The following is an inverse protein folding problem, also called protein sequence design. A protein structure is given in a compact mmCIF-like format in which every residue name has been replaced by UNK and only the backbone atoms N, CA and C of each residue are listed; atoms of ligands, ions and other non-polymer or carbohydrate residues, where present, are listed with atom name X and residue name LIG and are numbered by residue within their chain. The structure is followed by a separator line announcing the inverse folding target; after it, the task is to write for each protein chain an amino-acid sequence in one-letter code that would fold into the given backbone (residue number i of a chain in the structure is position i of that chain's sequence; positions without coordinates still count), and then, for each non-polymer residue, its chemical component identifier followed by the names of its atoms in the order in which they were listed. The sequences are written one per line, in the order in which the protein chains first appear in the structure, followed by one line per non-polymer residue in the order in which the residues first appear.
data_IF_361551053283
#
_entry.id   IF_361551053283
#
_cell.length_a   1.000
_cell.length_b   1.000
_cell.length_c   1.000
_cell.angle_alpha   90.00
_cell.angle_beta   90.00
_cell.angle_gamma   90.00
#
_symmetry.space_group_name_H-M   'P 1'
#
loop_
_entity.id
_entity.type
_entity.pdbx_description
1 polymer ?
#
# COMPACT_ATOMS: atom_id res chain seq x y z
N UNK A 1 44.84 -4.83 -7.46
CA UNK A 1 44.58 -4.07 -6.03
C UNK A 1 44.14 -2.58 -6.19
N UNK A 2 44.73 -1.37 -6.24
CA UNK A 2 44.01 -0.14 -6.38
C UNK A 2 42.78 0.08 -7.32
N UNK A 3 42.59 -0.42 -8.75
CA UNK A 3 41.75 -0.28 -9.43
C UNK A 3 40.49 -1.10 -8.88
N UNK A 4 40.65 -1.99 -8.79
CA UNK A 4 39.66 -2.97 -8.32
C UNK A 4 39.01 -2.53 -6.97
N UNK A 5 39.72 -1.86 -5.99
CA UNK A 5 39.50 -1.30 -4.92
C UNK A 5 38.41 0.10 -4.97
N UNK A 6 39.17 0.37 -6.18
CA UNK A 6 38.37 2.06 -6.92
C UNK A 6 37.38 1.56 -7.02
N UNK A 7 36.88 0.37 -8.01
CA UNK A 7 35.63 -0.13 -8.57
C UNK A 7 34.55 -0.42 -7.29
N UNK A 8 35.15 -1.44 -6.70
CA UNK A 8 34.14 -1.51 -5.36
C UNK A 8 33.52 -0.49 -4.98
N UNK A 9 34.49 0.18 -4.46
CA UNK A 9 34.00 1.91 -3.44
C UNK A 9 33.13 2.01 -4.59
N UNK A 10 33.15 2.83 -5.53
CA UNK A 10 32.24 3.35 -6.72
C UNK A 10 31.09 2.89 -6.64
N UNK A 11 30.97 1.20 -6.41
CA UNK A 11 29.78 0.20 -6.99
C UNK A 11 28.92 0.78 -5.70
N UNK A 12 29.54 0.45 -5.06
CA UNK A 12 28.58 0.64 -3.11
C UNK A 12 28.56 2.24 -2.94
N UNK A 13 29.35 3.25 -3.06
CA UNK A 13 28.82 4.71 -3.38
C UNK A 13 27.49 4.79 -4.28
N UNK A 14 27.12 4.60 -5.72
CA UNK A 14 26.27 4.03 -6.09
C UNK A 14 24.69 3.61 -5.79
N UNK A 15 25.31 2.16 -5.48
CA UNK A 15 24.32 1.28 -4.44
C UNK A 15 23.47 2.26 -3.63
N UNK A 16 24.32 2.73 -2.37
CA UNK A 16 23.75 3.35 -1.52
C UNK A 16 22.95 4.86 -2.02
N UNK A 17 23.30 5.59 -2.73
CA UNK A 17 22.88 6.77 -2.98
C UNK A 17 21.13 6.47 -3.59
N UNK A 18 21.52 5.31 -4.65
CA UNK A 18 20.11 4.51 -5.42
C UNK A 18 19.76 4.29 -3.92
N UNK A 19 19.90 3.52 -3.35
CA UNK A 19 18.88 3.43 -2.03
C UNK A 19 18.10 4.45 -1.51
N UNK A 20 18.68 5.76 -1.22
CA UNK A 20 18.50 6.66 -0.38
C UNK A 20 16.90 7.56 -1.47
N UNK A 21 17.73 7.56 -2.71
CA UNK A 21 16.60 8.19 -3.66
C UNK A 21 15.41 7.39 -3.77
N UNK A 22 15.57 6.21 -3.62
CA UNK A 22 14.32 5.45 -3.93
C UNK A 22 13.25 4.51 -2.60
N UNK A 23 14.04 4.76 -1.73
CA UNK A 23 13.18 4.33 -0.36
C UNK A 23 12.72 5.66 0.41
N UNK A 24 12.78 7.13 -0.02
CA UNK A 24 11.86 7.84 0.40
C UNK A 24 10.61 7.81 -0.53
N UNK A 25 9.30 7.19 0.27
CA UNK A 25 8.35 6.82 -0.04
C UNK A 25 6.90 8.24 0.72
N UNK A 26 6.41 8.94 0.15
CA UNK A 26 5.40 9.73 0.83
C UNK A 26 3.66 8.80 1.05
N UNK A 27 3.60 8.39 2.24
CA UNK A 27 1.81 8.08 2.93
C UNK A 27 1.20 9.32 2.90
N UNK A 28 0.16 8.90 2.35
CA UNK A 28 -1.13 10.24 2.28
C UNK A 28 -1.73 10.19 4.01
N UNK A 29 -2.31 11.45 4.23
CA UNK A 29 -3.09 11.51 5.94
C UNK A 29 -4.16 10.60 6.02
N UNK A 30 -4.58 10.27 5.02
CA UNK A 30 -5.35 9.33 4.73
C UNK A 30 -5.73 7.68 4.41
N UNK A 31 -4.56 7.84 4.46
CA UNK A 31 -3.78 6.15 4.27
C UNK A 31 -3.11 5.90 4.59
N UNK A 32 -2.84 4.39 5.30
CA UNK A 32 -2.17 3.70 6.05
C UNK A 32 -0.98 2.62 5.21
N UNK A 33 0.34 3.29 5.36
CA UNK A 33 1.39 2.15 4.62
C UNK A 33 1.18 0.58 5.06
N UNK A 34 1.20 -0.21 4.49
CA UNK A 34 1.23 -1.88 5.01
C UNK A 34 3.09 -2.27 4.40
N UNK A 35 3.79 -2.61 4.73
CA UNK A 35 5.26 -2.43 4.75
C UNK A 35 5.30 -3.88 4.66
N UNK A 36 5.28 -4.73 3.44
CA UNK A 36 5.79 -5.96 3.39
C UNK A 36 7.15 -6.27 2.81
N UNK A 37 8.03 -7.15 3.82
CA UNK A 37 9.39 -7.32 3.09
C UNK A 37 9.49 -8.83 3.02
N UNK A 38 10.49 -8.76 1.90
CA UNK A 38 10.24 -10.07 1.01
C UNK A 38 8.98 -10.60 1.12
N UNK A 39 7.99 -10.17 1.24
CA UNK A 39 6.47 -10.99 1.31
C UNK A 39 5.79 -11.43 2.58
N UNK A 40 6.75 -10.96 3.76
CA UNK A 40 6.21 -10.70 5.15
C UNK A 40 5.49 -9.69 5.85
N UNK A 41 4.76 -9.24 6.64
CA UNK A 41 4.02 -8.30 7.58
C UNK A 41 5.57 -7.88 8.03
N UNK A 42 5.62 -6.61 7.48
CA UNK A 42 7.18 -6.15 8.47
C UNK A 42 6.17 -4.98 9.66
N UNK A 43 5.31 -4.49 8.65
CA UNK A 43 4.52 -3.43 10.02
C UNK A 43 3.43 -2.34 9.30
N UNK A 44 3.78 -1.54 9.89
CA UNK A 44 2.80 -0.47 9.56
C UNK A 44 3.32 0.90 9.40
N UNK A 45 3.50 1.65 8.54
CA UNK A 45 4.02 2.97 8.59
C UNK A 45 2.87 3.98 8.60
N UNK A 46 3.29 5.02 9.34
CA UNK A 46 2.57 6.16 9.80
C UNK A 46 2.31 7.26 8.43
N UNK A 47 1.36 8.03 8.18
CA UNK A 47 1.50 9.16 7.38
C UNK A 47 2.20 9.67 7.37
N UNK A 48 3.03 10.41 6.22
CA UNK A 48 4.09 10.83 6.22
C UNK A 48 5.24 10.28 5.74
N UNK A 49 6.62 11.01 5.70
CA UNK A 49 7.73 10.52 4.76
C UNK A 49 8.06 9.15 5.58
N UNK A 50 8.16 8.42 4.81
CA UNK A 50 9.13 7.12 5.53
C UNK A 50 9.57 6.22 4.42
N UNK A 51 11.08 6.25 5.30
CA UNK A 51 12.08 5.39 4.31
C UNK A 51 11.55 4.02 4.34
N UNK A 52 11.66 3.23 3.08
CA UNK A 52 11.83 1.81 2.94
C UNK A 52 12.84 1.46 1.88
N UNK A 53 13.67 0.27 2.21
CA UNK A 53 14.73 -0.28 1.23
C UNK A 53 13.79 -0.81 0.42
N UNK A 54 14.31 0.27 -0.85
CA UNK A 54 13.97 -0.24 -2.01
C UNK A 54 15.21 -1.74 -2.70
N UNK A 55 13.98 -2.78 -3.20
CA UNK A 55 14.25 -3.84 -3.34
C UNK A 55 13.55 -5.29 -2.42
N UNK A 56 14.06 -5.25 -1.30
CA UNK A 56 13.34 -5.71 -0.22
C UNK A 56 12.06 -5.12 0.19
N UNK A 57 11.45 -4.37 0.61
CA UNK A 57 10.07 -3.68 1.28
C UNK A 57 9.28 -3.06 -0.21
N UNK A 58 8.28 -3.50 0.07
CA UNK A 58 7.11 -3.16 -1.00
C UNK A 58 5.69 -2.40 0.26
N UNK A 59 5.86 -1.11 -0.13
CA UNK A 59 4.99 -0.17 0.34
C UNK A 59 3.30 -0.47 -0.23
N UNK A 60 2.65 -0.94 0.89
CA UNK A 60 1.07 -1.22 -0.44
C UNK A 60 0.56 0.19 0.97
N UNK A 61 -0.32 1.37 0.36
CA UNK A 61 -1.35 2.19 0.54
C UNK A 61 -2.76 1.59 0.65
N UNK A 62 -3.10 1.43 1.65
CA UNK A 62 -4.35 1.22 1.71
C UNK A 62 -5.10 2.65 2.46
N UNK A 63 -6.08 3.10 1.90
CA UNK A 63 -7.03 4.07 2.28
C UNK A 63 -7.48 3.36 3.90
N UNK A 64 -8.42 4.73 4.56
CA UNK A 64 -8.53 4.07 6.02
C UNK A 64 -9.92 4.91 6.44
N UNK A 65 -10.60 5.88 5.09
CA UNK A 65 -12.05 6.75 4.98
C UNK A 65 -12.58 5.13 4.90
N UNK A 66 -14.03 6.02 5.44
CA UNK A 66 -15.23 4.99 5.00
C UNK A 66 -15.63 4.60 3.41
N UNK A 67 -15.20 3.90 2.73
CA UNK A 67 -15.61 3.67 1.38
C UNK A 67 -17.44 3.48 1.61
N UNK A 68 -17.82 3.50 0.27
CA UNK A 68 -19.56 3.88 0.32
C UNK A 68 -19.34 2.93 -1.02
N UNK A 69 -20.56 1.80 -1.40
CA UNK A 69 -20.54 1.02 -2.10
C UNK A 69 -22.20 0.75 -2.27
N UNK A 70 -22.31 1.37 -3.71
CA UNK A 70 -23.82 1.15 -3.98
C UNK A 70 -24.07 -0.61 -4.91
N UNK A 71 -25.07 -0.72 -3.93
CA UNK A 71 -25.23 -2.16 -4.92
C UNK A 71 -26.69 -1.55 -5.94
N UNK A 72 -26.54 -3.12 -6.85
CA UNK A 72 -27.25 -2.61 -7.61
C UNK A 72 -28.62 -3.32 -7.02
N UNK A 73 -29.70 -2.57 -7.22
CA UNK A 73 -31.11 -2.91 -6.85
C UNK A 73 -31.78 -4.12 -7.18
N UNK A 74 -31.82 -5.19 -6.53
CA UNK A 74 -31.89 -7.11 -5.98
C UNK A 74 -33.92 -6.83 -5.87
N UNK A 75 -34.26 -7.67 -6.63
CA UNK A 75 -36.00 -7.97 -6.42
C UNK A 75 -35.71 -9.35 -5.48
N UNK A 76 -36.31 -9.02 -4.49
CA UNK A 76 -36.67 -9.97 -3.52
C UNK A 76 -38.16 -10.56 -3.41
N UNK A 77 -38.27 -11.49 -2.65
CA UNK A 77 -39.79 -12.05 -2.45
C UNK A 77 -39.52 -12.04 -1.03
N UNK A 78 -41.01 -11.29 -0.34
CA UNK A 78 -40.73 -10.83 1.20
C UNK A 78 -41.67 -12.41 1.79
N UNK A 79 -41.50 -12.49 2.64
CA UNK A 79 -42.39 -13.53 3.46
C UNK A 79 -43.85 -13.31 3.32
N UNK A 80 -44.41 -12.35 2.99
CA UNK A 80 -46.12 -12.49 2.72
C UNK A 80 -45.97 -12.61 1.51
N UNK A 81 -44.95 -13.26 0.64
CA UNK A 81 -45.49 -13.75 -0.73
C UNK A 81 -45.42 -12.07 -1.58
N UNK A 82 -44.84 -11.25 -1.47
CA UNK A 82 -45.06 -9.91 -2.51
C UNK A 82 -43.69 -9.79 -2.73
N UNK A 83 -43.26 -9.73 -4.25
CA UNK A 83 -41.81 -9.13 -4.83
C UNK A 83 -41.88 -7.58 -4.56
N UNK A 84 -40.74 -7.45 -4.05
CA UNK A 84 -40.28 -5.78 -3.78
C UNK A 84 -39.10 -6.08 -4.75
N UNK A 85 -38.36 -4.53 -4.95
CA UNK A 85 -37.13 -3.97 -5.32
C UNK A 85 -36.50 -3.15 -4.14
N UNK A 86 -35.07 -3.55 -3.77
CA UNK A 86 -34.93 -2.98 -2.75
C UNK A 86 -33.75 -2.76 -3.33
N UNK A 87 -32.83 -1.29 -2.68
CA UNK A 87 -31.80 -0.91 -2.78
C UNK A 87 -31.19 -0.56 -1.33
N UNK A 88 -29.80 -0.62 -1.43
CA UNK A 88 -28.68 -0.61 -0.17
C UNK A 88 -27.54 0.05 -0.94
N UNK A 89 -27.02 0.80 0.44
CA UNK A 89 -25.51 1.32 0.58
C UNK A 89 -25.13 0.41 1.62
N UNK A 90 -23.73 0.31 1.10
CA UNK A 90 -22.45 -0.45 2.36
C UNK A 90 -21.63 0.29 2.73
N UNK A 91 -21.42 0.89 4.05
CA UNK A 91 -20.81 1.56 4.45
C UNK A 91 -19.27 0.70 5.47
N UNK A 92 -18.32 0.60 4.62
CA UNK A 92 -17.17 0.14 5.36
C UNK A 92 -15.77 0.83 5.83
#
# INVERSE_FOLDING_TARGET
MAVVIGVIVAVVVVAVLGSLVLGVKVVAQWERGVLLRFGRFAGIRRPGLNFIVPIMDRLIKVDTRILTIILEPQEVITRDNVTIKVDAVVYF
#
